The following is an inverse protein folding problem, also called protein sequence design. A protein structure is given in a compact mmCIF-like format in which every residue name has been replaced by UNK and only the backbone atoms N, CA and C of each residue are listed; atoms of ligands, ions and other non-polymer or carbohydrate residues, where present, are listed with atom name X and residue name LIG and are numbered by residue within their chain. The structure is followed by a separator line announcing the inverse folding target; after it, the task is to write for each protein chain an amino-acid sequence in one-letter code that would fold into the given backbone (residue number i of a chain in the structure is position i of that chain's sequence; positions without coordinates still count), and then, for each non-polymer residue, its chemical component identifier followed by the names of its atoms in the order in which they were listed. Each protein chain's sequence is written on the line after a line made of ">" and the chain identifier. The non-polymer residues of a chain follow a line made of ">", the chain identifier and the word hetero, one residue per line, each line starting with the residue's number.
data_IF_279285888235
#
_entry.id   IF_279285888235
#
_cell.length_a   1.000
_cell.length_b   1.000
_cell.length_c   1.000
_cell.angle_alpha   90.00
_cell.angle_beta   90.00
_cell.angle_gamma   90.00
#
_symmetry.space_group_name_H-M   'P 1'
#
loop_
_entity.id
_entity.type
_entity.pdbx_description
1 polymer ?
#
# COMPACT_ATOMS: atom_id res chain seq x y z
N UNK A 1 -2.15 -6.05 26.34
CA UNK A 1 -2.90 -6.35 25.51
C UNK A 1 -2.45 -5.63 23.85
N UNK A 2 -3.32 -7.16 23.53
CA UNK A 2 -3.11 -6.46 21.56
C UNK A 2 -4.23 -6.30 21.26
N UNK A 3 -4.26 -4.90 20.70
CA UNK A 3 -5.59 -4.27 20.06
C UNK A 3 -5.57 -5.26 18.81
N UNK A 4 -6.61 -5.62 18.02
CA UNK A 4 -6.57 -6.39 16.97
C UNK A 4 -6.70 -5.55 15.74
N UNK A 5 -6.59 -5.51 14.63
CA UNK A 5 -6.50 -5.04 13.01
C UNK A 5 -8.11 -4.55 13.24
N UNK A 6 -8.59 -5.87 13.39
CA UNK A 6 -10.00 -5.45 12.77
C UNK A 6 -10.42 -4.59 14.11
N UNK A 7 -10.60 -4.88 15.03
CA UNK A 7 -10.56 -3.73 16.12
C UNK A 7 -10.31 -2.15 15.98
N UNK A 8 -9.18 -1.91 15.17
CA UNK A 8 -8.77 -0.74 14.87
C UNK A 8 -9.80 -0.23 13.69
N UNK A 9 -9.85 -1.21 12.68
CA UNK A 9 -10.95 -0.60 11.39
C UNK A 9 -12.06 -0.46 11.88
N UNK A 10 -12.67 -0.68 12.64
CA UNK A 10 -13.64 -0.83 13.42
C UNK A 10 -13.86 0.60 13.73
N UNK A 11 -13.16 1.08 14.74
CA UNK A 11 -12.97 2.51 15.32
C UNK A 11 -12.41 3.30 14.16
N UNK A 12 -11.60 3.07 12.73
CA UNK A 12 -11.24 3.80 12.12
C UNK A 12 -12.38 4.68 10.83
N UNK A 13 -12.70 5.88 11.11
CA UNK A 13 -14.04 6.24 10.31
C UNK A 13 -13.18 6.65 8.59
N UNK A 14 -13.83 6.14 8.09
CA UNK A 14 -14.14 6.63 6.49
C UNK A 14 -15.35 7.10 5.85
N UNK A 15 -15.55 7.99 6.04
CA UNK A 15 -16.58 8.15 5.43
C UNK A 15 -16.77 8.06 3.76
N UNK A 16 -17.77 7.52 3.26
CA UNK A 16 -18.25 7.06 1.70
C UNK A 16 -17.29 8.35 0.70
N UNK A 17 -17.79 9.78 1.18
CA UNK A 17 -17.10 10.31 0.05
C UNK A 17 -15.57 10.42 0.04
N UNK A 18 -14.72 9.72 0.68
CA UNK A 18 -13.63 9.92 0.93
C UNK A 18 -12.98 8.82 0.54
N UNK A 19 -13.93 7.58 -0.51
CA UNK A 19 -12.71 6.45 -0.30
C UNK A 19 -11.33 6.83 -1.19
N UNK A 20 -11.39 7.70 -1.78
CA UNK A 20 -10.14 7.91 -2.29
C UNK A 20 -8.69 8.52 -1.52
N UNK A 21 -9.04 8.22 -0.19
CA UNK A 21 -8.51 8.75 1.13
C UNK A 21 -7.22 7.17 0.96
N UNK A 22 -7.59 6.58 0.79
CA UNK A 22 -6.70 5.09 0.41
C UNK A 22 -5.45 5.42 -0.72
N UNK A 23 -6.15 5.36 -1.74
CA UNK A 23 -5.12 5.91 -3.09
C UNK A 23 -4.11 7.32 -1.96
N UNK A 24 -4.57 7.93 -2.14
CA UNK A 24 -3.97 9.07 -1.19
C UNK A 24 -3.16 9.07 -0.50
N UNK A 25 -2.85 7.79 0.47
CA UNK A 25 -2.61 7.77 1.65
C UNK A 25 -0.86 6.66 1.00
N UNK A 26 -1.65 5.81 -0.01
CA UNK A 26 -0.83 5.01 -0.34
C UNK A 26 0.33 6.14 -1.20
N UNK A 27 -0.21 6.83 -2.25
CA UNK A 27 0.17 8.27 -3.21
C UNK A 27 1.75 8.72 -2.17
N UNK A 28 0.74 9.24 -1.11
CA UNK A 28 1.94 9.81 -0.06
C UNK A 28 3.17 9.13 0.56
N UNK A 29 2.48 8.00 0.86
CA UNK A 29 4.03 7.04 0.76
C UNK A 29 4.78 6.86 0.11
N UNK A 30 4.74 6.50 -1.42
CA UNK A 30 4.98 6.35 -1.99
C UNK A 30 6.13 7.52 -1.97
N UNK A 31 5.87 8.98 -2.67
CA UNK A 31 6.36 9.93 -2.77
C UNK A 31 7.73 10.02 -1.87
N UNK A 32 6.99 9.99 -0.37
CA UNK A 32 7.82 10.01 0.98
C UNK A 32 9.06 8.80 0.62
N UNK A 33 8.77 7.66 -0.10
CA UNK A 33 9.71 6.64 -0.41
C UNK A 33 10.72 7.37 -1.76
N UNK A 34 10.63 8.04 -2.56
CA UNK A 34 11.40 8.78 -3.46
C UNK A 34 11.91 9.61 -2.59
N UNK A 35 11.48 10.65 -1.68
CA UNK A 35 12.28 11.52 -1.00
C UNK A 35 13.33 10.79 -0.17
N UNK A 36 13.15 9.64 -0.07
CA UNK A 36 14.36 8.75 1.37
C UNK A 36 14.70 8.25 0.26
N UNK A 37 14.68 7.83 -0.86
CA UNK A 37 15.57 7.51 -1.62
C UNK A 37 16.67 8.45 -2.45
N UNK A 38 16.80 9.62 -2.64
CA UNK A 38 17.37 10.70 -3.05
C UNK A 38 17.47 10.89 -4.10
N UNK A 39 15.95 10.41 -5.23
CA UNK A 39 16.49 9.93 -6.63
C UNK A 39 16.45 11.03 -7.26
N UNK A 40 16.72 11.68 -8.31
CA UNK A 40 16.49 12.78 -9.00
C UNK A 40 15.39 12.66 -10.23
N UNK A 41 15.09 11.55 -10.71
CA UNK A 41 14.07 11.45 -11.80
C UNK A 41 12.67 10.19 -11.06
N UNK A 42 12.43 10.73 -9.16
CA UNK A 42 11.07 10.54 -8.71
C UNK A 42 10.38 10.48 -9.39
N UNK A 43 9.38 8.97 -9.46
CA UNK A 43 8.13 9.14 -10.26
C UNK A 43 7.63 7.86 -9.31
N UNK A 44 5.50 8.80 -9.77
CA UNK A 44 4.74 7.57 -9.03
C UNK A 44 3.84 7.33 -10.14
N UNK A 45 3.91 6.11 -10.43
CA UNK A 45 2.68 5.77 -11.66
C UNK A 45 1.09 5.48 -10.81
N UNK A 46 0.21 5.67 -10.89
CA UNK A 46 -1.38 5.37 -10.61
C UNK A 46 -2.48 4.66 -11.65
N UNK A 47 -2.20 3.34 -11.40
CA UNK A 47 -2.86 2.46 -12.57
C UNK A 47 -4.14 2.15 -12.08
N UNK A 48 -5.87 2.48 -12.61
CA UNK A 48 -6.47 2.15 -11.81
C UNK A 48 -7.32 1.28 -12.82
N UNK A 49 -7.78 0.36 -12.34
CA UNK A 49 -8.01 -0.96 -12.80
C UNK A 49 -9.96 -0.85 -12.57
N UNK A 50 -10.13 -1.28 -14.22
CA UNK A 50 -12.07 -1.16 -13.69
C UNK A 50 -12.49 -2.38 -14.71
N UNK A 51 -13.82 -2.65 -13.46
CA UNK A 51 -14.49 -3.94 -14.88
C UNK A 51 -15.21 -3.12 -15.75
N UNK A 52 -15.14 -3.50 -17.03
CA UNK A 52 -15.71 -3.55 -18.36
C UNK A 52 -17.07 -4.36 -18.07
N UNK A 53 -18.00 -4.09 -18.19
CA UNK A 53 -19.49 -5.09 -18.45
C UNK A 53 -19.96 -5.62 -16.96
N UNK A 54 -20.49 -4.87 -15.87
CA UNK A 54 -21.06 -5.05 -15.01
C UNK A 54 -22.68 -4.07 -15.57
N UNK A 55 -23.57 -5.12 -16.40
CA UNK A 55 -25.01 -4.45 -16.53
C UNK A 55 -25.74 -4.83 -15.09
N UNK A 56 -25.68 -3.60 -14.21
CA UNK A 56 -26.54 -3.19 -13.19
C UNK A 56 -28.23 -3.63 -13.57
N UNK A 57 -29.35 -4.07 -13.16
CA UNK A 57 -30.15 -3.73 -13.66
C UNK A 57 -30.69 -3.25 -15.13
N UNK A 58 -29.88 -4.14 -16.23
CA UNK A 58 -30.00 -3.70 -17.55
C UNK A 58 -29.96 -1.79 -18.20
N UNK A 59 -28.88 -1.01 -17.34
CA UNK A 59 -28.68 -0.08 -17.27
C UNK A 59 -27.08 0.06 -17.38
N UNK A 60 -26.82 0.08 -18.64
CA UNK A 60 -25.11 0.71 -19.14
C UNK A 60 -24.98 1.43 -18.50
N UNK A 61 -23.33 1.23 -17.62
CA UNK A 61 -22.94 2.13 -16.74
C UNK A 61 -22.26 3.35 -17.84
N UNK A 62 -23.30 4.15 -18.34
CA UNK A 62 -22.54 5.79 -18.80
C UNK A 62 -21.50 5.96 -17.96
N UNK A 63 -20.19 6.00 -18.68
CA UNK A 63 -18.50 6.01 -18.47
C UNK A 63 -18.33 5.54 -17.15
N UNK A 64 -17.91 4.82 -17.56
CA UNK A 64 -16.66 3.86 -16.79
C UNK A 64 -16.98 2.88 -15.63
N UNK A 65 -17.16 1.46 -15.68
CA UNK A 65 -17.06 0.68 -15.10
C UNK A 65 -16.58 0.53 -13.20
N UNK A 66 -17.25 0.30 -12.69
CA UNK A 66 -16.91 0.06 -11.08
C UNK A 66 -15.35 -0.62 -11.28
N UNK A 67 -14.69 0.58 -10.16
CA UNK A 67 -13.13 0.15 -10.07
C UNK A 67 -13.07 -1.41 -8.90
N UNK A 68 -11.83 -1.89 -9.59
CA UNK A 68 -11.60 -3.38 -9.09
C UNK A 68 -10.61 -3.09 -8.54
N UNK A 69 -9.11 -2.35 -9.12
CA UNK A 69 -8.53 -2.41 -8.37
C UNK A 69 -7.48 -1.33 -8.57
N UNK A 70 -6.41 -0.52 -7.55
CA UNK A 70 -5.42 0.26 -8.16
C UNK A 70 -4.18 -0.06 -7.77
N UNK A 71 -3.13 -0.04 -8.85
CA UNK A 71 -2.13 -0.01 -8.57
C UNK A 71 -1.17 1.18 -8.47
N UNK A 72 -0.73 1.26 -7.56
CA UNK A 72 0.35 2.18 -7.27
C UNK A 72 2.04 1.65 -7.18
N UNK A 73 2.91 2.16 -8.40
CA UNK A 73 4.19 2.39 -8.37
C UNK A 73 5.04 3.46 -8.07
N UNK A 74 5.93 3.06 -7.49
CA UNK A 74 7.12 4.07 -7.05
C UNK A 74 8.76 3.50 -7.67
N UNK A 75 9.39 4.66 -7.69
CA UNK A 75 10.76 3.99 -7.92
C UNK A 75 11.94 4.82 -6.39
N UNK A 76 10.57 4.52 -5.23
CA UNK A 76 11.45 5.10 -4.49
C UNK A 76 12.51 3.69 -3.39
N UNK A 77 12.75 4.51 -2.41
CA UNK A 77 14.08 3.06 -1.80
C UNK A 77 13.39 1.61 -1.19
N UNK A 78 12.02 1.48 -1.51
CA UNK A 78 11.35 0.03 -1.41
C UNK A 78 11.20 -0.22 -0.01
N UNK A 79 10.75 -1.50 0.18
CA UNK A 79 10.89 -2.43 1.58
C UNK A 79 11.69 -2.64 1.99
N UNK A 80 13.16 -2.05 2.47
CA UNK A 80 13.92 -2.34 3.21
C UNK A 80 13.37 -3.15 4.60
N UNK A 81 14.28 -4.19 5.17
CA UNK A 81 13.94 -4.63 6.48
C UNK A 81 13.48 -3.59 7.52
N UNK A 82 14.30 -2.12 8.05
CA UNK A 82 13.80 -1.34 8.39
C UNK A 82 12.29 -1.15 8.47
N UNK A 83 11.87 -1.20 7.44
CA UNK A 83 10.71 -0.47 6.22
C UNK A 83 9.68 -1.60 6.83
N UNK A 84 9.86 -2.81 6.36
CA UNK A 84 9.31 -3.63 6.63
C UNK A 84 8.69 -4.13 7.79
N UNK A 85 9.70 -3.74 8.83
CA UNK A 85 9.64 -4.11 10.53
C UNK A 85 8.51 -3.35 10.77
N UNK A 86 8.76 -1.51 10.38
CA UNK A 86 8.13 -0.47 10.62
C UNK A 86 6.34 -0.58 10.26
N UNK A 87 6.31 -1.43 9.11
CA UNK A 87 5.00 -1.86 8.60
C UNK A 87 4.36 -2.81 9.65
N UNK A 88 5.23 -3.79 10.15
CA UNK A 88 4.49 -4.73 10.66
C UNK A 88 3.87 -4.02 12.24
N UNK A 89 4.42 -3.26 12.64
CA UNK A 89 3.97 -2.53 13.95
C UNK A 89 2.79 -2.07 13.85
N UNK A 90 1.76 -1.94 13.88
CA UNK A 90 0.29 -0.87 13.90
C UNK A 90 0.93 0.32 15.23
N UNK A 91 0.87 1.64 14.57
CA UNK A 91 1.11 2.47 15.55
C UNK A 91 2.41 3.06 15.81
N UNK A 92 3.78 2.30 15.29
CA UNK A 92 4.89 2.93 14.78
C UNK A 92 5.10 3.53 14.16
N UNK A 93 5.52 4.57 13.36
CA UNK A 93 6.35 5.01 12.30
C UNK A 93 7.17 6.00 12.82
N UNK A 94 8.68 5.47 11.89
CA UNK A 94 9.84 6.09 12.17
C UNK A 94 9.20 7.42 11.04
N UNK A 95 8.58 7.82 10.41
CA UNK A 95 8.23 8.96 9.67
C UNK A 95 7.83 10.29 10.25
N UNK A 96 7.51 9.36 11.72
CA UNK A 96 6.32 10.67 12.71
C UNK A 96 7.67 11.74 12.88
N UNK A 97 8.86 11.70 13.42
CA UNK A 97 10.26 12.94 13.45
C UNK A 97 9.92 13.11 12.16
N UNK A 98 10.26 12.48 10.74
CA UNK A 98 10.32 13.49 10.01
C UNK A 98 9.22 14.21 8.65
N UNK A 99 8.45 13.39 9.00
CA UNK A 99 7.00 13.47 8.00
C UNK A 99 5.49 13.97 9.15
N UNK A 100 5.60 13.87 9.93
CA UNK A 100 4.40 13.98 10.86
C UNK A 100 3.29 12.80 10.76
N UNK A 101 3.82 11.69 10.67
CA UNK A 101 2.83 10.42 9.89
C UNK A 101 2.73 9.55 11.42
N UNK A 102 1.13 9.59 11.48
CA UNK A 102 0.67 8.87 12.59
C UNK A 102 0.57 7.30 12.43
N UNK A 103 1.11 6.86 11.39
CA UNK A 103 1.45 5.48 11.09
C UNK A 103 -0.16 4.64 10.63
N UNK A 104 -1.25 5.32 11.06
CA UNK A 104 -2.91 4.80 10.59
C UNK A 104 -2.96 4.72 9.34
N UNK A 105 -2.05 5.47 8.17
CA UNK A 105 -2.52 5.14 6.94
C UNK A 105 -3.06 4.02 6.15
N UNK A 106 -2.06 3.45 6.65
CA UNK A 106 -2.54 1.80 5.64
C UNK A 106 -4.02 0.96 6.15
N UNK A 107 -4.21 1.92 7.21
CA UNK A 107 -5.66 0.85 7.75
C UNK A 107 -6.63 1.75 6.49
N UNK A 108 -6.30 3.02 5.92
CA UNK A 108 -7.19 3.61 5.17
C UNK A 108 -7.25 2.66 3.57
N UNK A 109 -6.53 1.66 3.39
CA UNK A 109 -6.13 0.85 2.47
C UNK A 109 -7.21 -0.55 2.66
N UNK A 110 -7.56 -0.88 3.86
CA UNK A 110 -8.24 -1.84 4.30
C UNK A 110 -9.52 -1.14 4.30
N UNK A 111 -9.81 -0.34 4.84
CA UNK A 111 -11.12 0.31 4.64
C UNK A 111 -12.06 0.24 3.02
N UNK A 112 -10.75 0.86 1.87
CA UNK A 112 -11.66 0.63 1.03
C UNK A 112 -11.76 -0.43 0.23
N UNK A 113 -10.33 -1.30 0.53
CA UNK A 113 -10.03 -2.60 -0.33
C UNK A 113 -10.32 -3.93 0.66
N UNK A 114 -10.38 -5.00 -0.07
CA UNK A 114 -10.23 -6.18 0.91
C UNK A 114 -8.72 -6.18 1.23
N UNK A 115 -7.69 -6.72 0.72
CA UNK A 115 -6.10 -6.66 0.96
C UNK A 115 -5.45 -5.49 -0.28
N UNK A 116 -4.32 -5.33 0.19
CA UNK A 116 -2.90 -5.07 -0.10
C UNK A 116 -2.12 -5.73 -0.30
N UNK A 117 -1.58 -5.74 -1.84
CA UNK A 117 -0.79 -6.93 -2.36
C UNK A 117 0.60 -5.61 -2.21
N UNK A 118 2.05 -6.04 -1.84
CA UNK A 118 2.75 -5.03 -1.74
C UNK A 118 4.02 -6.22 -2.47
N UNK A 119 4.26 -5.65 -3.36
CA UNK A 119 5.95 -6.38 -4.32
C UNK A 119 6.90 -5.05 -4.24
N UNK A 120 8.18 -5.55 -4.21
CA UNK A 120 8.85 -4.68 -3.57
C UNK A 120 10.23 -4.87 -4.24
N UNK A 121 11.58 -4.09 -4.66
CA UNK A 121 12.89 -4.15 -4.92
C UNK A 121 13.56 -3.23 -3.96
N UNK A 122 14.86 -3.65 -3.12
CA UNK A 122 15.16 -2.34 -2.56
C UNK A 122 17.31 -3.01 -1.93
N UNK A 123 17.78 -2.43 -2.43
CA UNK A 123 19.02 -2.32 -2.39
C UNK A 123 19.34 -2.82 -1.03
N UNK A 124 20.42 -3.59 -0.27
CA UNK A 124 20.94 -4.03 0.85
C UNK A 124 22.45 -4.01 0.19
N UNK A 125 23.29 -2.76 1.13
CA UNK A 125 24.47 -3.01 0.15
C UNK A 125 24.60 -2.73 -0.76
N UNK A 126 25.28 -3.56 -1.93
CA UNK A 126 25.57 -3.81 -3.44
C UNK A 126 24.26 -4.67 -4.06
N UNK A 127 23.51 -5.01 -3.13
CA UNK A 127 22.48 -6.23 -3.48
C UNK A 127 21.22 -5.80 -4.00
N UNK A 128 20.84 -5.84 -4.87
CA UNK A 128 19.06 -5.78 -5.12
C UNK A 128 18.21 -6.78 -4.86
N UNK A 129 17.46 -6.42 -3.52
CA UNK A 129 16.81 -7.82 -2.88
C UNK A 129 15.56 -7.64 -3.41
N UNK A 130 14.79 -8.43 -3.53
CA UNK A 130 13.03 -8.09 -3.69
C UNK A 130 12.21 -8.63 -2.52
N UNK A 131 11.20 -8.34 -2.22
CA UNK A 131 10.00 -8.65 -1.12
C UNK A 131 8.43 -9.12 -1.52
N UNK A 132 7.65 -9.43 -1.61
CA UNK A 132 6.48 -9.38 -1.78
C UNK A 132 5.84 -10.28 -0.23
N UNK A 133 4.76 -9.40 -0.33
CA UNK A 133 3.70 -9.85 1.04
C UNK A 133 2.45 -9.26 0.82
N UNK A 134 1.48 -9.65 1.43
CA UNK A 134 -0.48 -9.25 1.28
C UNK A 134 -0.48 -8.65 2.94
N UNK A 135 -0.98 -7.68 3.10
CA UNK A 135 -2.05 -7.25 4.03
C UNK A 135 -2.88 -7.31 4.17
N UNK A 136 -4.09 -7.83 4.92
CA UNK A 136 -5.29 -7.96 4.96
C UNK A 136 -5.65 -8.22 6.08
N UNK A 137 -7.03 -8.08 6.46
CA UNK A 137 -7.47 -8.69 8.02
C UNK A 137 -7.82 -10.13 7.94
N UNK A 138 -6.63 -10.84 8.60
CA UNK A 138 -6.74 -12.31 9.02
C UNK A 138 -7.29 -12.77 10.08
N UNK A 139 -8.33 -13.81 10.36
CA UNK A 139 -8.81 -14.34 11.56
C UNK A 139 -7.76 -15.36 12.86
N UNK A 140 -6.04 -15.47 12.21
CA UNK A 140 -5.48 -15.93 13.13
C UNK A 140 -4.30 -14.69 13.86
N UNK A 141 -4.83 -13.43 13.13
CA UNK A 141 -4.05 -12.07 13.75
C UNK A 141 -2.22 -12.26 12.73
N UNK A 142 -2.48 -12.99 11.78
CA UNK A 142 -1.22 -12.55 10.58
C UNK A 142 -1.79 -11.72 9.70
N UNK A 143 -1.68 -10.71 9.75
CA UNK A 143 -2.61 -9.17 9.11
C UNK A 143 -1.56 -8.81 7.68
N UNK A 144 -0.08 -9.46 8.24
CA UNK A 144 1.16 -9.37 7.05
C UNK A 144 1.29 -10.92 6.48
N UNK A 145 1.36 -11.14 5.71
CA UNK A 145 2.16 -12.35 5.56
C UNK A 145 3.59 -12.19 5.39
N UNK A 146 3.89 -13.34 5.62
CA UNK A 146 5.45 -13.80 5.48
C UNK A 146 5.93 -13.70 4.09
N UNK A 147 6.98 -12.92 4.20
CA UNK A 147 7.49 -11.97 2.81
C UNK A 147 7.89 -12.91 2.00
N UNK A 148 7.96 -13.00 0.97
CA UNK A 148 8.61 -14.14 -0.11
C UNK A 148 9.49 -13.22 -0.97
N UNK A 149 10.31 -13.98 -2.04
CA UNK A 149 10.55 -13.44 -3.01
C UNK A 149 9.83 -12.69 -4.33
N UNK A 150 9.82 -11.64 -5.11
CA UNK A 150 9.59 -11.17 -5.74
C UNK A 150 9.44 -11.77 -7.32
N UNK A 151 8.18 -12.10 -8.14
CA UNK A 151 8.35 -12.85 -9.56
C UNK A 151 8.40 -11.68 -10.23
N UNK A 152 8.69 -10.71 -10.18
CA UNK A 152 8.64 -9.05 -11.01
C UNK A 152 10.39 -9.13 -10.82
N UNK A 153 10.51 -8.44 -12.73
CA UNK A 153 12.42 -8.09 -12.65
C UNK A 153 11.85 -6.88 -12.43
N UNK A 154 13.04 -7.16 -11.24
CA UNK A 154 12.89 -5.22 -10.83
C UNK A 154 14.16 -4.44 -11.11
N UNK A 155 14.79 -3.27 -12.20
CA UNK A 155 15.88 -2.92 -12.52
C UNK A 155 16.29 -1.47 -11.51
N UNK A 156 15.91 -1.64 -10.76
CA UNK A 156 15.91 -0.85 -8.99
C UNK A 156 15.43 -1.03 -8.13
N UNK A 157 15.33 -0.30 -7.29
CA UNK A 157 14.47 0.02 -6.13
C UNK A 157 13.64 0.56 -6.09
N UNK A 158 11.81 0.19 -5.57
CA UNK A 158 10.63 0.22 -5.59
C UNK A 158 9.42 -0.31 -4.79
N UNK A 159 8.37 0.21 -5.13
CA UNK A 159 7.51 -0.62 -4.83
C UNK A 159 6.54 -0.47 -5.57
N UNK A 160 5.50 -1.65 -5.57
CA UNK A 160 3.68 -2.14 -6.44
C UNK A 160 3.19 -2.90 -5.51
#
# INVERSE_FOLDING_TARGET
>A
MRTSLQGRLDNTPLPYKEGLMAVKEAVVNAIQAIDLADVRDGHVIVTIHRIQNRQINGIEAENGGVIDSVTIEDNGVGFTDKNFDSFQCLDYSEKREKFGCKGMGRLMWLKAFTHAQIDSAFWDGDELKTRKFEFAVSRDGNDVTEPKESDLSWKGAGTR
#
